data_IF_691101302702
#
_entry.id   IF_691101302702
#
_cell.length_a   1.000
_cell.length_b   1.000
_cell.length_c   1.000
_cell.angle_alpha   90.00
_cell.angle_beta   90.00
_cell.angle_gamma   90.00
#
_symmetry.space_group_name_H-M   'P 1'
#
loop_
_entity.id
_entity.type
_entity.pdbx_description
1 polymer ?
#
# COMPACT_ATOMS: atom_id res chain seq x y z
N UNK A 1 29.33 22.70 21.27
CA UNK A 1 29.24 23.23 19.90
C UNK A 1 27.83 23.39 19.81
N UNK A 2 27.47 24.46 18.73
CA UNK A 2 26.33 25.00 18.07
C UNK A 2 24.86 24.78 18.95
N UNK A 3 24.87 25.61 19.54
CA UNK A 3 23.43 26.02 20.29
C UNK A 3 22.95 26.37 18.58
N UNK A 4 21.65 26.19 18.19
CA UNK A 4 20.89 25.93 17.30
C UNK A 4 19.76 27.22 17.73
N UNK A 5 20.07 28.56 17.32
CA UNK A 5 19.63 29.44 17.83
C UNK A 5 17.52 29.40 17.80
N UNK A 6 17.26 28.94 18.84
CA UNK A 6 15.38 29.29 18.51
C UNK A 6 15.41 30.71 18.86
N UNK A 7 14.75 30.83 17.79
CA UNK A 7 14.19 32.30 17.57
C UNK A 7 12.64 31.95 18.47
N UNK A 8 12.52 33.09 19.09
CA UNK A 8 11.31 33.53 19.54
C UNK A 8 9.97 32.26 19.62
N UNK A 9 9.97 31.14 20.93
CA UNK A 9 8.91 30.37 21.34
C UNK A 9 8.36 30.07 20.50
N UNK A 10 8.65 29.20 19.54
CA UNK A 10 7.34 28.00 18.98
C UNK A 10 6.64 26.73 20.15
N UNK A 11 5.46 26.91 20.45
CA UNK A 11 4.63 25.98 21.34
C UNK A 11 4.26 24.69 20.70
N UNK A 12 4.97 23.93 20.24
CA UNK A 12 4.39 22.67 19.57
C UNK A 12 3.33 22.12 20.49
N UNK A 13 2.01 21.99 19.66
CA UNK A 13 0.75 21.39 20.21
C UNK A 13 1.17 19.43 20.06
N UNK A 14 1.56 19.09 19.61
CA UNK A 14 2.11 17.87 19.28
C UNK A 14 3.65 17.56 18.69
N UNK A 15 4.39 16.44 19.27
CA UNK A 15 5.35 16.14 18.98
C UNK A 15 5.94 15.16 18.75
N UNK A 16 6.52 14.30 17.29
CA UNK A 16 6.27 12.66 17.02
C UNK A 16 7.33 12.44 16.25
N UNK A 17 7.76 11.00 16.03
CA UNK A 17 8.85 11.01 15.26
C UNK A 17 8.80 10.57 13.99
N UNK A 18 7.27 10.71 13.49
CA UNK A 18 6.94 10.25 12.27
C UNK A 18 5.19 10.69 12.01
N UNK A 19 5.34 11.77 11.10
CA UNK A 19 3.92 12.64 10.86
C UNK A 19 3.28 11.82 9.66
N UNK A 20 2.16 11.54 9.75
CA UNK A 20 1.63 11.17 8.15
C UNK A 20 0.52 12.07 8.00
N UNK A 21 0.66 12.97 6.70
CA UNK A 21 -0.26 13.40 6.23
C UNK A 21 -1.66 12.60 5.14
N UNK A 22 -2.68 12.40 5.56
CA UNK A 22 -3.48 11.43 4.96
C UNK A 22 -3.93 10.10 5.21
N UNK A 23 -4.81 9.49 5.30
CA UNK A 23 -5.48 7.80 5.90
C UNK A 23 -5.70 7.36 4.80
N UNK A 24 -4.78 7.42 3.40
CA UNK A 24 -5.13 7.12 2.59
C UNK A 24 -4.54 5.53 2.67
N UNK A 25 -4.20 4.58 1.97
CA UNK A 25 -3.70 3.26 1.59
C UNK A 25 -2.10 3.80 1.82
N UNK A 26 -1.37 4.46 0.56
CA UNK A 26 -0.10 4.71 0.94
C UNK A 26 0.58 5.31 2.68
N UNK A 27 -0.90 6.47 3.38
CA UNK A 27 -0.41 6.72 4.55
C UNK A 27 -0.69 5.72 5.81
N UNK A 28 -1.29 5.07 5.87
CA UNK A 28 -2.07 3.82 6.67
C UNK A 28 -0.58 3.01 6.47
N UNK A 29 0.13 2.28 5.66
CA UNK A 29 0.65 1.30 5.63
C UNK A 29 2.08 1.96 6.01
N UNK A 30 2.53 3.50 5.44
CA UNK A 30 3.89 3.38 6.17
C UNK A 30 3.20 4.36 7.89
N UNK A 31 2.35 4.77 8.22
CA UNK A 31 1.96 4.92 9.93
C UNK A 31 2.50 3.13 10.27
N UNK A 32 1.99 1.98 9.83
CA UNK A 32 2.29 1.00 10.73
C UNK A 32 3.67 0.29 9.90
N UNK A 33 4.41 0.47 9.33
CA UNK A 33 5.69 0.37 9.04
C UNK A 33 6.62 1.25 10.03
N UNK A 34 6.03 2.59 10.30
CA UNK A 34 6.49 3.58 11.43
C UNK A 34 6.16 2.88 12.69
N UNK A 35 5.34 2.75 13.23
CA UNK A 35 4.97 2.08 14.38
C UNK A 35 6.01 0.83 14.56
N UNK A 36 6.05 -0.55 13.30
CA UNK A 36 5.91 -1.39 13.84
C UNK A 36 7.80 -1.65 13.94
N UNK A 37 8.87 -0.38 13.51
CA UNK A 37 9.73 0.13 14.19
C UNK A 37 10.04 0.84 15.05
N UNK A 38 8.87 0.88 15.88
CA UNK A 38 9.09 1.69 17.16
C UNK A 38 8.88 2.98 17.78
N UNK A 39 8.95 3.81 16.56
CA UNK A 39 8.47 5.14 16.39
C UNK A 39 7.24 5.77 16.75
N UNK A 40 7.56 7.01 17.60
CA UNK A 40 5.86 7.96 18.29
C UNK A 40 5.36 7.95 16.58
N UNK A 41 3.78 7.76 16.36
CA UNK A 41 3.47 7.86 14.60
C UNK A 41 2.44 8.78 14.94
N UNK A 42 1.99 9.40 14.47
CA UNK A 42 0.54 9.93 14.14
C UNK A 42 0.21 10.29 12.77
N UNK A 43 -1.19 10.22 12.45
CA UNK A 43 -2.16 10.17 11.69
C UNK A 43 -2.75 10.86 11.63
N UNK A 44 -2.70 12.12 10.41
CA UNK A 44 -3.74 13.09 10.58
C UNK A 44 -4.15 13.05 9.15
N UNK A 45 -5.79 13.39 9.04
CA UNK A 45 -6.62 12.92 8.16
C UNK A 45 -7.62 14.17 7.62
N UNK A 46 -7.85 14.75 7.19
CA UNK A 46 -8.72 16.43 6.55
C UNK A 46 -10.18 15.79 6.92
N UNK A 47 -10.55 14.54 6.45
CA UNK A 47 -12.08 13.89 6.29
C UNK A 47 -12.45 13.27 7.73
N UNK A 48 -13.56 13.01 7.81
CA UNK A 48 -13.92 12.42 9.05
C UNK A 48 -14.01 10.92 8.72
N UNK A 49 -13.60 10.68 8.06
CA UNK A 49 -13.14 9.09 7.34
C UNK A 49 -11.64 8.85 6.85
N UNK A 50 -11.14 7.75 7.10
CA UNK A 50 -10.01 7.39 6.61
C UNK A 50 -10.30 6.68 5.18
N UNK A 51 -9.07 6.42 4.61
CA UNK A 51 -9.11 5.68 2.77
C UNK A 51 -8.88 6.70 2.33
N UNK A 52 -9.95 8.14 2.10
CA UNK A 52 -9.57 8.25 0.37
C UNK A 52 -10.10 8.31 -0.34
N UNK A 53 -9.46 8.34 -1.49
CA UNK A 53 -9.40 7.41 -2.44
C UNK A 53 -9.39 6.29 -2.80
N UNK A 54 -8.03 5.77 -1.73
CA UNK A 54 -8.34 3.63 -1.58
C UNK A 54 -9.55 3.36 -1.15
N UNK A 55 -10.56 4.31 0.01
CA UNK A 55 -11.57 3.51 0.15
C UNK A 55 -12.60 3.47 -1.06
N UNK A 56 -12.63 4.19 -2.15
CA UNK A 56 -13.44 3.88 -2.92
C UNK A 56 -13.01 3.08 -4.15
N UNK A 57 -11.53 2.84 -4.26
CA UNK A 57 -11.10 1.83 -5.81
C UNK A 57 -11.40 0.52 -5.48
N UNK A 58 -11.32 0.18 -6.64
CA UNK A 58 -11.95 -1.58 -6.74
C UNK A 58 -10.69 -2.31 -5.90
N UNK A 59 -9.80 -1.53 -4.82
CA UNK A 59 -9.14 -2.24 -3.80
C UNK A 59 -8.15 -3.05 -4.86
N UNK A 60 -7.94 -3.34 -6.21
CA UNK A 60 -6.90 -4.14 -6.58
C UNK A 60 -5.69 -3.22 -7.01
N UNK A 61 -4.45 -3.97 -6.31
CA UNK A 61 -2.94 -3.68 -6.27
C UNK A 61 -2.35 -4.52 -7.57
N UNK A 62 -1.56 -3.60 -8.40
CA UNK A 62 -0.61 -4.38 -8.91
C UNK A 62 0.87 -4.48 -8.30
N UNK A 63 0.92 -5.74 -7.68
CA UNK A 63 2.51 -5.85 -7.22
C UNK A 63 3.63 -7.07 -8.04
N UNK A 64 4.72 -6.93 -8.95
CA UNK A 64 5.20 -8.03 -9.37
C UNK A 64 6.02 -8.71 -8.63
N UNK A 65 6.65 -10.08 -9.29
CA UNK A 65 7.52 -10.91 -8.27
C UNK A 65 6.84 -11.18 -7.03
N UNK A 66 5.59 -10.97 -6.58
CA UNK A 66 5.40 -11.39 -5.05
C UNK A 66 4.85 -12.60 -4.79
N UNK A 67 5.02 -12.91 -3.70
CA UNK A 67 5.08 -14.29 -3.17
C UNK A 67 3.58 -15.12 -3.73
N UNK A 68 2.51 -14.53 -3.75
CA UNK A 68 1.15 -14.68 -3.98
C UNK A 68 1.15 -15.37 -5.90
N UNK A 69 1.68 -14.72 -6.40
CA UNK A 69 1.60 -15.19 -8.08
C UNK A 69 2.92 -16.48 -8.20
N UNK A 70 3.68 -15.89 -7.25
CA UNK A 70 4.92 -17.51 -7.16
C UNK A 70 4.26 -19.10 -6.76
N UNK A 71 3.27 -19.05 -5.87
CA UNK A 71 2.64 -20.15 -5.21
C UNK A 71 1.19 -19.96 -6.18
N UNK A 72 0.79 -19.41 -6.57
CA UNK A 72 0.00 -19.60 -8.21
C UNK A 72 0.43 -20.10 -9.71
N UNK A 73 2.00 -20.23 -9.44
CA UNK A 73 2.82 -20.76 -10.67
C UNK A 73 2.82 -19.50 -11.46
N UNK A 74 3.01 -18.50 -11.44
CA UNK A 74 3.28 -17.27 -12.45
C UNK A 74 5.30 -17.42 -12.77
N UNK A 75 5.49 -17.83 -13.52
CA UNK A 75 6.73 -17.50 -13.40
C UNK A 75 7.29 -16.20 -13.09
N UNK A 76 7.00 -15.35 -12.84
CA UNK A 76 7.21 -13.51 -12.70
C UNK A 76 8.96 -13.71 -12.20
N UNK A 77 9.57 -12.54 -12.38
CA UNK A 77 10.67 -12.49 -12.10
C UNK A 77 10.35 -10.94 -11.49
N UNK A 78 11.99 -10.05 -10.90
CA UNK A 78 12.37 -8.70 -10.68
C UNK A 78 12.63 -8.00 -11.97
N UNK A 79 13.91 -9.27 -12.88
CA UNK A 79 13.87 -8.63 -14.86
C UNK A 79 12.48 -8.40 -14.94
N UNK A 80 11.78 -9.39 -15.58
CA UNK A 80 10.51 -9.25 -16.13
C UNK A 80 9.81 -8.61 -16.00
N UNK A 81 9.51 -8.15 -14.27
CA UNK A 81 8.89 -6.85 -14.01
C UNK A 81 9.17 -5.51 -14.48
N UNK A 82 11.11 -5.31 -14.93
CA UNK A 82 11.66 -3.97 -15.15
C UNK A 82 11.27 -3.67 -16.44
N UNK A 83 11.33 -5.40 -17.15
CA UNK A 83 11.57 -5.38 -19.04
C UNK A 83 10.00 -4.23 -19.10
N UNK A 84 9.07 -5.07 -18.23
CA UNK A 84 7.64 -4.52 -18.36
C UNK A 84 7.36 -3.15 -18.03
N UNK A 85 7.73 -2.65 -16.82
CA UNK A 85 7.96 -1.18 -16.50
C UNK A 85 8.58 -0.34 -17.40
N UNK A 86 9.71 -0.70 -18.31
CA UNK A 86 10.62 -0.22 -19.38
C UNK A 86 9.93 -0.09 -20.33
N UNK A 87 9.01 -1.07 -21.06
CA UNK A 87 8.18 -1.08 -22.41
C UNK A 87 6.67 -0.10 -22.13
N UNK A 88 5.96 -0.16 -20.86
CA UNK A 88 5.23 0.31 -21.13
C UNK A 88 5.40 1.80 -20.16
N UNK A 89 6.09 2.00 -19.19
CA UNK A 89 6.19 3.13 -18.60
C UNK A 89 7.20 4.12 -19.02
N UNK A 90 8.15 3.28 -19.56
CA UNK A 90 9.62 4.27 -20.37
C UNK A 90 9.82 5.18 -19.05
N UNK A 91 10.38 6.27 -19.71
CA UNK A 91 10.75 7.26 -19.11
C UNK A 91 10.24 8.58 -18.56
N UNK A 92 8.85 8.41 -18.22
CA UNK A 92 7.81 9.05 -17.41
C UNK A 92 7.74 9.30 -16.25
N UNK A 93 8.50 8.47 -16.07
CA UNK A 93 8.72 7.91 -14.31
C UNK A 93 10.09 7.76 -14.30
N UNK A 94 11.09 8.39 -12.98
CA UNK A 94 12.39 8.36 -12.53
C UNK A 94 12.47 6.52 -12.36
N UNK A 95 14.11 6.31 -13.50
CA UNK A 95 14.33 4.86 -12.82
C UNK A 95 14.33 4.75 -11.67
N UNK A 96 14.88 5.51 -10.72
CA UNK A 96 14.83 5.02 -9.09
C UNK A 96 13.53 4.70 -8.10
N UNK A 97 12.22 5.16 -8.96
CA UNK A 97 11.14 5.13 -8.10
C UNK A 97 10.72 4.04 -9.13
N UNK A 98 10.91 3.35 -10.22
CA UNK A 98 10.58 2.48 -10.60
C UNK A 98 11.20 0.68 -10.13
N UNK A 99 12.22 1.37 -9.76
CA UNK A 99 12.78 0.11 -9.41
C UNK A 99 12.64 -0.06 -7.99
N UNK A 100 12.78 1.09 -7.31
CA UNK A 100 11.85 1.28 -6.04
C UNK A 100 10.26 0.35 -5.64
N UNK A 101 9.85 0.39 -6.75
CA UNK A 101 8.89 0.23 -6.41
C UNK A 101 8.72 -1.42 -6.72
N UNK A 102 9.43 -2.07 -7.41
CA UNK A 102 9.67 -3.60 -8.16
C UNK A 102 10.64 -4.39 -7.33
N UNK A 103 11.09 -3.13 -6.49
CA UNK A 103 11.94 -4.00 -5.28
C UNK A 103 11.38 -4.61 -4.02
N UNK A 104 10.50 -3.30 -3.68
CA UNK A 104 10.36 -3.59 -2.38
C UNK A 104 8.74 -3.26 -1.98
N UNK A 105 8.03 -3.69 -3.80
CA UNK A 105 6.41 -4.14 -3.45
C UNK A 105 6.26 -5.51 -2.96
N UNK A 106 7.08 -6.63 -3.05
CA UNK A 106 7.07 -7.72 -2.93
C UNK A 106 6.92 -7.89 -1.34
N UNK A 107 7.96 -6.90 -0.64
CA UNK A 107 8.05 -6.94 0.36
C UNK A 107 7.17 -6.22 1.38
N UNK A 108 6.53 -5.37 0.81
CA UNK A 108 4.94 -4.43 1.41
C UNK A 108 4.03 -5.78 1.53
N UNK A 109 3.70 -6.47 0.70
CA UNK A 109 3.40 -7.47 0.68
C UNK A 109 3.12 -8.92 2.02
N UNK A 110 4.62 -9.00 1.93
CA UNK A 110 4.80 -9.68 2.79
C UNK A 110 4.66 -9.02 4.46
N UNK A 111 5.40 -8.01 4.30
CA UNK A 111 5.14 -7.28 5.55
C UNK A 111 3.77 -7.00 5.80
N UNK A 112 2.94 -6.87 5.33
CA UNK A 112 1.28 -6.90 5.61
C UNK A 112 0.98 -8.15 5.77
N UNK A 113 1.20 -9.02 5.01
CA UNK A 113 0.66 -10.48 5.93
C UNK A 113 1.18 -10.95 7.17
N UNK A 114 2.64 -10.44 7.69
CA UNK A 114 2.89 -10.95 8.72
C UNK A 114 2.57 -10.04 9.96
N UNK A 115 2.62 -8.52 9.39
CA UNK A 115 2.28 -7.87 10.80
C UNK A 115 1.20 -7.41 11.19
N UNK A 116 0.06 -7.61 10.20
CA UNK A 116 -1.69 -6.98 10.33
C UNK A 116 -2.24 -8.21 10.16
N UNK A 117 -3.81 -8.25 9.94
CA UNK A 117 -4.81 -8.62 9.63
C UNK A 117 -4.86 -8.93 8.01
N UNK A 118 -4.42 -7.66 7.14
CA UNK A 118 -4.12 -7.46 5.90
C UNK A 118 -4.09 -9.02 5.30
N UNK A 119 -4.73 -9.37 4.34
CA UNK A 119 -4.56 -10.47 3.42
C UNK A 119 -4.75 -9.85 1.93
N UNK A 120 -4.16 -10.52 0.96
CA UNK A 120 -4.27 -10.78 -0.43
C UNK A 120 -4.25 -11.56 -1.26
N UNK A 121 -5.07 -11.66 -2.04
CA UNK A 121 -4.78 -13.35 -3.33
C UNK A 121 -4.54 -12.56 -4.43
N UNK A 122 -4.31 -13.32 -5.14
CA UNK A 122 -4.08 -13.44 -6.64
C UNK A 122 -5.18 -13.27 -7.52
N UNK A 123 -5.17 -12.30 -8.18
CA UNK A 123 -7.07 -12.13 -9.49
C UNK A 123 -6.34 -13.27 -10.85
N UNK A 124 -6.01 -14.11 -10.19
CA UNK A 124 -5.40 -14.95 -11.73
C UNK A 124 -6.58 -14.82 -12.59
N UNK A 125 -5.86 -14.58 -13.89
CA UNK A 125 -6.65 -14.32 -15.15
C UNK A 125 -6.84 -12.63 -15.38
N UNK A 126 -7.17 -11.88 -14.36
CA UNK A 126 -6.83 -10.94 -14.65
C UNK A 126 -5.59 -9.89 -15.20
N UNK A 127 -5.63 -9.87 -16.29
CA UNK A 127 -4.67 -9.28 -17.00
C UNK A 127 -3.38 -8.41 -16.84
N UNK A 128 -2.36 -8.10 -16.78
CA UNK A 128 -1.90 -6.96 -17.11
C UNK A 128 -2.31 -6.33 -18.15
N UNK A 129 -2.22 -4.67 -17.79
CA UNK A 129 -3.34 -3.76 -18.67
C UNK A 129 -2.10 -3.76 -20.35
N UNK A 130 -1.02 -4.28 -20.65
CA UNK A 130 -0.95 -4.47 -21.85
C UNK A 130 -0.53 -6.02 -21.73
N UNK A 131 -0.76 -7.03 -21.86
CA UNK A 131 -0.16 -8.46 -21.29
C UNK A 131 0.96 -9.00 -22.84
N UNK A 132 0.59 -7.89 -24.08
CA UNK A 132 1.20 -8.47 -25.22
C UNK A 132 2.78 -7.69 -25.08
N UNK A 133 2.89 -6.51 -24.38
CA UNK A 133 4.06 -5.67 -24.28
C UNK A 133 5.22 -6.77 -23.94
N UNK A 134 6.45 -6.21 -23.85
CA UNK A 134 7.74 -7.48 -23.03
C UNK A 134 7.80 -7.41 -21.76
N UNK A 135 7.68 -8.70 -21.23
CA UNK A 135 7.49 -8.67 -19.66
C UNK A 135 5.92 -9.11 -18.69
N UNK A 136 4.74 -8.57 -20.37
CA UNK A 136 3.51 -9.01 -19.95
C UNK A 136 2.95 -10.21 -19.46
N UNK A 137 1.85 -10.28 -18.65
CA UNK A 137 1.27 -11.50 -18.65
C UNK A 137 -0.28 -11.36 -19.05
N UNK A 138 -0.87 -12.30 -19.86
CA UNK A 138 -2.56 -12.57 -19.63
C UNK A 138 -2.99 -13.07 -18.47
N UNK A 139 -2.58 -13.87 -17.59
CA UNK A 139 -2.90 -14.09 -16.27
C UNK A 139 -2.53 -12.88 -15.30
N UNK A 140 -1.36 -12.30 -15.18
CA UNK A 140 -1.33 -11.14 -14.87
C UNK A 140 -1.00 -10.99 -13.32
N UNK A 141 -0.47 -9.60 -12.67
CA UNK A 141 0.12 -9.79 -11.35
C UNK A 141 -0.81 -8.64 -10.50
N UNK A 142 -2.09 -8.88 -10.77
CA UNK A 142 -3.14 -7.64 -9.87
C UNK A 142 -3.42 -8.55 -8.56
N UNK A 143 -3.46 -7.74 -7.61
CA UNK A 143 -4.00 -8.20 -6.19
C UNK A 143 -4.87 -7.90 -5.54
N UNK A 144 -6.01 -8.76 -5.22
CA UNK A 144 -7.17 -8.27 -4.88
C UNK A 144 -6.96 -8.57 -3.01
N UNK A 145 -7.13 -7.39 -2.02
CA UNK A 145 -7.81 -7.42 -0.83
C UNK A 145 -9.26 -8.40 -0.42
N UNK A 146 -7.92 -9.82 0.47
CA UNK A 146 -9.64 -10.00 0.86
C UNK A 146 -10.32 -9.47 1.85
N UNK A 147 -11.95 -9.92 1.64
CA UNK A 147 -12.84 -8.95 2.53
C UNK A 147 -12.32 -8.51 4.12
N UNK A 148 -12.04 -7.59 4.58
CA UNK A 148 -11.73 -7.64 6.19
C UNK A 148 -13.39 -7.81 7.19
N UNK A 149 -13.33 -8.30 8.32
CA UNK A 149 -14.61 -8.37 9.30
C UNK A 149 -14.31 -7.16 10.09
N UNK A 150 -15.34 -5.89 9.36
CA UNK A 150 -15.35 -4.87 10.20
C UNK A 150 -15.61 -4.58 11.26
N UNK A 151 -16.36 -5.48 12.24
CA UNK A 151 -16.32 -5.52 13.68
C UNK A 151 -15.34 -5.77 14.13
N UNK A 152 -13.96 -6.30 13.75
CA UNK A 152 -12.69 -6.20 14.61
C UNK A 152 -12.17 -4.87 15.08
N UNK A 153 -12.60 -4.18 14.28
CA UNK A 153 -12.65 -2.38 14.52
C UNK A 153 -12.80 -1.76 15.82
N UNK A 154 -14.11 -2.66 16.44
CA UNK A 154 -14.42 -1.78 17.52
C UNK A 154 -14.83 -0.59 17.41
N UNK A 155 -14.76 0.48 18.52
CA UNK A 155 -14.91 1.51 18.69
C UNK A 155 -14.75 2.69 17.30
N UNK A 156 -13.34 1.99 16.42
CA UNK A 156 -13.11 2.95 15.39
C UNK A 156 -13.64 2.99 14.36
N UNK A 157 -14.80 2.01 14.13
CA UNK A 157 -15.57 1.33 12.90
C UNK A 157 -15.92 2.77 12.07
N UNK A 158 -16.04 3.73 13.39
CA UNK A 158 -17.03 5.10 12.83
C UNK A 158 -15.89 6.07 12.54
N UNK A 159 -14.46 5.93 11.94
CA UNK A 159 -13.65 6.70 11.73
C UNK A 159 -13.51 6.13 9.69
N UNK A 160 -14.34 5.03 9.32
CA UNK A 160 -14.39 4.10 8.00
C UNK A 160 -15.61 4.64 7.62
N UNK A 161 -16.00 4.27 6.23
CA UNK A 161 -17.00 4.70 5.31
C UNK A 161 -17.93 3.18 5.66
N UNK A 162 -19.02 3.18 5.25
CA UNK A 162 -20.08 1.80 5.16
C UNK A 162 -19.66 1.10 4.11
N UNK A 163 -18.94 -0.06 4.05
CA UNK A 163 -18.90 -0.58 2.69
C UNK A 163 -19.90 -0.73 1.50
N UNK A 164 -19.33 -0.77 0.56
CA UNK A 164 -20.32 -0.92 -1.00
C UNK A 164 -20.60 -2.29 -0.70
N UNK A 165 -20.39 -3.12 -0.44
CA UNK A 165 -20.69 -4.63 -0.66
C UNK A 165 -21.62 -5.02 1.09
N UNK A 166 -22.79 -5.16 0.50
CA UNK A 166 -23.81 -5.55 1.01
C UNK A 166 -23.85 -6.55 1.94
N UNK A 167 -23.61 -6.69 3.07
CA UNK A 167 -23.68 -8.08 4.61
C UNK A 167 -23.06 -8.12 5.32
N UNK A 168 -23.72 -8.35 6.59
CA UNK A 168 -23.01 -7.91 7.81
C UNK A 168 -21.61 -7.93 8.43
N UNK A 169 -20.65 -8.83 7.42
CA UNK A 169 -18.93 -9.53 7.55
C UNK A 169 -18.20 -8.40 7.09
N UNK A 170 -18.20 -7.47 6.47
CA UNK A 170 -17.34 -6.84 5.58
C UNK A 170 -17.07 -5.24 5.45
N UNK A 171 -15.95 -4.67 6.19
CA UNK A 171 -15.49 -3.30 5.23
C UNK A 171 -14.05 -3.20 4.79
#
# INVERSE_FOLDING_TARGET
>A
MADNGAGAGIRWDKEVDWLVVGGGGAGMVSALTAKHLGLDTLVIEKSPYMGGSTARSGGVVWIPNNYLVHEGGLPDSEERARTYMASTVGNRVPSEVQESFVKYGPQMIEFLRDHTETRFIWSKGYSDYYPEAPGGFSEGRALEAVPFNGTLLGANQKYFRAPVLSGTHYA
#
